data_IF_397949944904
#
_entry.id   IF_397949944904
#
_cell.length_a   1.000
_cell.length_b   1.000
_cell.length_c   1.000
_cell.angle_alpha   90.00
_cell.angle_beta   90.00
_cell.angle_gamma   90.00
#
_symmetry.space_group_name_H-M   'P 1'
#
loop_
_entity.id
_entity.type
_entity.pdbx_description
1 polymer ?
#
# COMPACT_ATOMS: atom_id res chain seq x y z
N UNK A 1 -41.13 -26.58 -70.80
CA UNK A 1 -41.49 -25.72 -69.39
C UNK A 1 -40.03 -25.85 -68.19
N UNK A 2 -39.12 -25.27 -68.05
CA UNK A 2 -37.77 -25.72 -66.66
C UNK A 2 -38.59 -24.67 -66.23
N UNK A 3 -38.79 -25.24 -64.55
CA UNK A 3 -38.80 -24.27 -63.43
C UNK A 3 -36.95 -24.39 -62.83
N UNK A 4 -36.18 -22.69 -62.54
CA UNK A 4 -35.22 -22.46 -62.19
C UNK A 4 -35.64 -21.98 -60.58
N UNK A 5 -35.23 -22.98 -59.38
CA UNK A 5 -35.31 -22.65 -58.38
C UNK A 5 -34.13 -22.04 -57.26
N UNK A 6 -34.16 -20.90 -57.34
CA UNK A 6 -33.86 -20.18 -56.83
C UNK A 6 -33.56 -19.80 -55.01
N UNK A 7 -32.41 -20.91 -54.76
CA UNK A 7 -31.78 -20.92 -53.07
C UNK A 7 -31.52 -19.21 -53.03
N UNK A 8 -32.20 -18.80 -52.23
CA UNK A 8 -31.78 -17.02 -51.36
C UNK A 8 -30.84 -17.82 -50.33
N UNK A 9 -29.07 -18.09 -50.06
CA UNK A 9 -28.51 -18.44 -48.74
C UNK A 9 -28.85 -17.18 -47.94
N UNK A 10 -29.13 -16.97 -46.86
CA UNK A 10 -29.57 -15.96 -45.99
C UNK A 10 -27.90 -16.10 -44.75
N UNK A 11 -27.02 -15.66 -44.93
CA UNK A 11 -26.09 -15.37 -43.97
C UNK A 11 -26.40 -14.95 -42.76
N UNK A 12 -27.04 -15.58 -41.89
CA UNK A 12 -26.78 -14.77 -40.30
C UNK A 12 -25.52 -14.74 -40.07
N UNK A 13 -24.39 -13.33 -39.84
CA UNK A 13 -23.74 -13.16 -39.42
C UNK A 13 -24.27 -12.81 -37.60
N UNK A 14 -23.43 -14.10 -37.46
CA UNK A 14 -23.64 -13.40 -35.82
C UNK A 14 -22.17 -12.78 -35.67
N UNK A 15 -22.46 -11.61 -34.83
CA UNK A 15 -21.80 -10.51 -34.18
C UNK A 15 -21.65 -11.00 -33.01
N UNK A 16 -20.22 -11.92 -32.48
CA UNK A 16 -20.44 -11.86 -30.82
C UNK A 16 -19.68 -10.44 -30.71
N UNK A 17 -20.56 -9.85 -29.59
CA UNK A 17 -20.24 -8.60 -28.79
C UNK A 17 -19.47 -8.84 -27.95
N UNK A 18 -18.31 -9.09 -27.66
CA UNK A 18 -17.22 -8.60 -26.57
C UNK A 18 -17.69 -7.91 -25.60
N UNK A 19 -18.64 -8.53 -25.21
CA UNK A 19 -19.06 -7.15 -24.06
C UNK A 19 -18.19 -7.57 -23.11
N UNK A 20 -17.18 -6.07 -22.54
CA UNK A 20 -16.39 -6.10 -21.96
C UNK A 20 -16.95 -5.62 -20.69
N UNK A 21 -17.32 -6.50 -19.81
CA UNK A 21 -18.19 -6.09 -18.68
C UNK A 21 -17.09 -5.46 -17.74
N UNK A 22 -17.39 -3.94 -17.47
CA UNK A 22 -16.72 -3.12 -16.52
C UNK A 22 -16.74 -3.74 -14.75
N UNK A 23 -15.75 -4.67 -14.07
CA UNK A 23 -16.06 -5.27 -13.31
C UNK A 23 -16.08 -3.82 -12.07
N UNK A 24 -17.51 -4.03 -11.77
CA UNK A 24 -18.23 -3.17 -10.77
C UNK A 24 -17.45 -2.90 -9.51
N UNK A 25 -17.19 -1.76 -9.75
CA UNK A 25 -16.23 -1.50 -8.34
C UNK A 25 -17.26 -1.15 -7.01
N UNK A 26 -17.04 -1.98 -5.88
CA UNK A 26 -17.59 -2.31 -4.45
C UNK A 26 -16.94 -1.13 -3.73
N UNK A 27 -18.14 -1.28 -2.71
CA UNK A 27 -17.62 -0.16 -1.76
C UNK A 27 -16.99 -1.47 -0.67
N UNK A 28 -16.19 -0.69 -0.09
CA UNK A 28 -14.92 -1.72 1.04
C UNK A 28 -14.56 -0.21 2.19
N UNK A 29 -13.85 -1.42 3.26
CA UNK A 29 -13.24 -0.44 4.11
C UNK A 29 -12.16 -1.61 4.49
N UNK A 30 -10.98 0.14 4.32
CA UNK A 30 -9.25 -1.41 4.55
C UNK A 30 -9.12 -0.09 5.75
N UNK A 31 -7.59 -0.83 6.69
CA UNK A 31 -6.85 0.06 7.81
C UNK A 31 -5.38 0.31 6.98
N UNK A 32 -5.32 1.73 7.39
CA UNK A 32 -3.89 2.06 7.24
C UNK A 32 -3.12 2.01 8.75
N UNK A 33 -2.08 0.95 9.22
CA UNK A 33 -1.02 0.90 9.92
C UNK A 33 0.55 1.77 9.36
N UNK A 34 0.39 2.46 10.63
CA UNK A 34 2.18 2.60 10.29
C UNK A 34 2.87 2.37 11.25
N UNK A 35 4.06 2.15 11.00
CA UNK A 35 5.33 2.06 12.05
C UNK A 35 4.99 1.36 13.12
N UNK A 36 4.35 0.18 13.44
CA UNK A 36 4.66 -0.53 14.07
C UNK A 36 5.54 -0.76 15.16
N UNK A 37 6.69 -1.20 14.41
CA UNK A 37 8.27 -1.14 15.03
C UNK A 37 8.97 -1.09 16.66
N UNK A 38 7.87 -2.34 16.89
CA UNK A 38 8.62 -3.19 17.81
C UNK A 38 9.68 -2.63 18.46
N UNK A 39 10.20 -2.01 19.36
CA UNK A 39 11.22 -1.93 20.25
C UNK A 39 11.94 -0.21 20.08
N UNK A 40 11.15 0.25 19.49
CA UNK A 40 11.08 1.93 19.07
C UNK A 40 10.81 2.66 20.16
N UNK A 41 9.27 2.68 19.96
CA UNK A 41 8.85 3.64 21.61
C UNK A 41 8.80 2.60 23.16
N UNK A 42 9.92 1.55 22.91
CA UNK A 42 9.73 0.35 24.18
C UNK A 42 8.82 -0.85 23.91
N UNK A 43 10.14 -2.20 23.91
CA UNK A 43 9.54 -2.91 23.33
C UNK A 43 8.32 -3.53 23.73
N UNK A 44 7.88 -3.60 25.45
CA UNK A 44 7.09 -4.04 25.85
C UNK A 44 5.27 -2.98 25.56
N UNK A 45 6.09 -1.72 25.82
CA UNK A 45 4.75 -0.49 25.00
C UNK A 45 4.40 -1.06 23.72
N UNK A 46 5.22 -1.27 22.30
CA UNK A 46 5.12 -1.53 21.25
C UNK A 46 4.17 -2.96 20.97
N UNK A 47 4.76 -3.85 21.90
CA UNK A 47 3.81 -5.16 21.95
C UNK A 47 2.30 -5.25 22.69
N UNK A 48 1.78 -4.28 23.46
CA UNK A 48 1.27 -3.57 24.14
C UNK A 48 0.55 -3.07 22.97
N UNK A 49 0.58 -1.92 22.60
CA UNK A 49 -0.21 -1.13 21.69
C UNK A 49 -0.69 -1.30 20.02
N UNK A 50 0.73 -2.64 19.59
CA UNK A 50 0.45 -2.98 18.39
C UNK A 50 -1.19 -4.47 18.50
N UNK A 51 -0.92 -5.51 19.71
CA UNK A 51 -2.09 -5.74 19.99
C UNK A 51 -3.36 -5.12 20.08
N UNK A 52 -3.25 -4.10 20.82
CA UNK A 52 -4.98 -3.02 20.63
C UNK A 52 -5.07 -2.82 19.37
N UNK A 53 -4.35 -2.15 18.62
CA UNK A 53 -4.32 -1.79 17.39
C UNK A 53 -5.48 -3.32 16.74
N UNK A 54 -4.58 -3.99 16.45
CA UNK A 54 -5.64 -5.49 15.89
C UNK A 54 -6.41 -5.56 16.60
N UNK A 55 -6.39 -5.89 17.83
CA UNK A 55 -7.94 -5.88 19.04
C UNK A 55 -9.06 -4.81 18.30
N UNK A 56 -8.61 -3.71 18.28
CA UNK A 56 -9.65 -2.77 17.23
C UNK A 56 -9.85 -3.09 16.04
N UNK A 57 -8.55 -3.33 14.98
CA UNK A 57 -9.34 -3.49 14.15
C UNK A 57 -10.32 -4.93 13.70
N UNK A 58 -9.99 -6.33 14.20
CA UNK A 58 -10.69 -7.21 14.28
C UNK A 58 -12.37 -7.01 14.88
N UNK A 59 -12.52 -5.74 15.50
CA UNK A 59 -14.18 -5.43 15.93
C UNK A 59 -14.65 -4.11 15.04
N UNK A 60 -13.78 -3.40 14.42
CA UNK A 60 -14.26 -2.84 13.13
C UNK A 60 -14.74 -3.50 11.75
N UNK A 61 -13.58 -4.48 11.81
CA UNK A 61 -14.52 -5.73 10.66
C UNK A 61 -13.53 -4.96 9.38
N UNK A 62 -13.06 -4.39 8.98
CA UNK A 62 -12.79 -3.77 7.28
C UNK A 62 -12.49 -5.61 6.66
N UNK A 63 -12.17 -4.79 5.43
CA UNK A 63 -12.03 -6.35 4.37
C UNK A 63 -10.40 -6.39 4.61
N UNK A 64 -9.50 -5.55 4.71
CA UNK A 64 -8.21 -6.03 5.22
C UNK A 64 -7.37 -4.65 5.32
N UNK A 65 -5.89 -5.07 6.27
CA UNK A 65 -4.84 -3.84 6.66
C UNK A 65 -4.16 -4.30 5.59
N UNK A 66 -3.07 -2.74 5.74
CA UNK A 66 -2.22 -2.46 4.96
C UNK A 66 -0.72 -2.33 6.33
N UNK A 67 0.61 -2.18 6.46
CA UNK A 67 1.14 -1.98 7.29
C UNK A 67 2.18 -1.23 6.37
N UNK A 68 2.50 -0.06 7.04
CA UNK A 68 3.42 1.14 6.02
C UNK A 68 4.90 0.96 6.23
N UNK A 69 5.16 -0.03 6.35
CA UNK A 69 6.66 -0.45 6.61
C UNK A 69 6.94 -0.61 8.12
N UNK A 70 7.97 -0.92 8.46
CA UNK A 70 8.92 -0.25 9.78
C UNK A 70 8.25 -1.58 10.87
N UNK A 71 8.21 -2.70 10.44
CA UNK A 71 7.73 -3.55 11.32
C UNK A 71 8.08 -3.75 12.59
N UNK A 72 9.58 -3.57 12.28
CA UNK A 72 10.27 -3.91 13.82
C UNK A 72 11.67 -2.61 14.13
N UNK A 73 12.01 -2.83 15.05
CA UNK A 73 13.27 -1.21 15.26
C UNK A 73 14.71 -1.56 14.98
N UNK A 74 14.47 -2.67 14.84
CA UNK A 74 15.75 -3.75 14.44
C UNK A 74 15.44 -5.14 14.02
N UNK A 75 15.46 -5.83 12.87
CA UNK A 75 15.48 -6.60 11.66
C UNK A 75 16.26 -7.64 12.55
N UNK A 76 15.77 -8.76 13.16
CA UNK A 76 16.28 -9.69 13.86
C UNK A 76 15.17 -11.18 13.95
N UNK A 77 15.55 -12.57 14.36
CA UNK A 77 14.74 -13.44 14.31
C UNK A 77 13.54 -13.53 15.59
N UNK A 78 13.97 -12.75 16.79
CA UNK A 78 12.72 -12.86 17.88
C UNK A 78 11.70 -11.58 17.54
N UNK A 79 12.50 -10.25 17.21
CA UNK A 79 11.74 -9.11 16.77
C UNK A 79 10.42 -9.55 15.83
N UNK A 80 11.18 -10.64 14.56
CA UNK A 80 9.92 -10.95 13.61
C UNK A 80 9.28 -11.75 13.67
N UNK A 81 9.71 -12.73 15.08
CA UNK A 81 8.96 -13.72 15.84
C UNK A 81 7.60 -12.99 16.36
N UNK A 82 8.01 -12.67 17.19
CA UNK A 82 7.11 -11.80 17.59
C UNK A 82 5.97 -10.78 16.84
N UNK A 83 6.29 -10.14 15.97
CA UNK A 83 5.87 -9.37 14.80
C UNK A 83 4.60 -10.58 14.42
N UNK A 84 5.23 -11.75 13.97
CA UNK A 84 4.38 -12.66 13.17
C UNK A 84 3.21 -13.32 14.00
N UNK A 85 3.74 -12.98 15.62
CA UNK A 85 2.81 -13.94 16.30
C UNK A 85 1.64 -12.79 16.67
N UNK A 86 1.98 -11.40 16.55
CA UNK A 86 1.20 -10.78 16.49
C UNK A 86 -0.01 -10.76 14.96
N UNK A 87 0.86 -11.12 14.16
CA UNK A 87 0.15 -10.96 12.68
C UNK A 87 -1.21 -12.30 13.07
N UNK A 88 -0.74 -13.18 13.39
CA UNK A 88 -1.58 -14.28 13.31
C UNK A 88 -2.77 -13.88 14.45
N UNK A 89 -3.29 -13.27 14.82
CA UNK A 89 -4.22 -12.50 15.51
C UNK A 89 -5.24 -11.39 14.61
N UNK A 90 -4.94 -11.32 13.34
CA UNK A 90 -6.02 -10.51 12.52
C UNK A 90 -6.78 -11.70 12.25
N UNK A 91 -8.09 -11.17 12.12
CA UNK A 91 -9.20 -11.71 11.49
C UNK A 91 -9.20 -11.62 10.20
N UNK A 92 -9.04 -11.02 9.50
CA UNK A 92 -8.78 -10.17 8.46
C UNK A 92 -7.29 -10.50 7.89
N UNK A 93 -6.92 -10.43 6.40
CA UNK A 93 -6.20 -10.51 5.76
C UNK A 93 -5.31 -8.66 5.65
N UNK A 94 -3.56 -9.03 5.99
CA UNK A 94 -2.92 -7.62 6.49
C UNK A 94 -1.64 -7.83 5.72
N UNK A 95 -1.65 -7.11 4.59
CA UNK A 95 -0.72 -6.92 3.82
C UNK A 95 0.36 -6.10 4.44
N UNK A 96 1.77 -6.19 4.26
CA UNK A 96 2.91 -5.40 4.93
C UNK A 96 3.66 -4.70 4.14
N UNK A 97 4.45 -3.66 3.80
CA UNK A 97 5.42 -3.01 2.79
C UNK A 97 6.47 -3.17 3.89
N UNK A 98 7.96 -3.35 3.34
CA UNK A 98 9.27 -3.35 4.19
C UNK A 98 9.42 -1.52 4.34
N UNK A 99 9.86 -1.40 5.50
CA UNK A 99 10.58 0.07 6.01
C UNK A 99 11.66 -0.02 5.95
N UNK A 100 12.68 1.26 6.34
CA UNK A 100 14.22 0.83 6.52
C UNK A 100 14.61 0.13 7.74
N UNK A 101 13.83 0.25 8.82
CA UNK A 101 14.31 -1.06 10.18
C UNK A 101 14.21 -2.28 9.57
N UNK A 102 13.60 -2.64 8.50
CA UNK A 102 13.28 -4.05 8.27
C UNK A 102 14.38 -4.32 7.06
N UNK A 103 14.74 -3.57 6.12
CA UNK A 103 15.35 -4.19 5.05
C UNK A 103 16.94 -2.98 5.12
N UNK A 104 17.03 -1.71 5.83
CA UNK A 104 18.29 -1.26 6.22
C UNK A 104 17.77 -0.04 5.77
N UNK A 105 18.92 1.46 5.55
CA UNK A 105 18.63 2.55 4.97
C UNK A 105 19.41 2.28 3.60
N UNK A 106 20.18 1.51 3.53
CA UNK A 106 20.53 1.62 2.05
C UNK A 106 20.37 -0.40 2.02
N UNK A 107 19.88 -0.90 1.50
CA UNK A 107 19.20 -2.56 1.32
C UNK A 107 20.98 -2.91 0.51
N UNK A 108 20.50 -4.64 0.72
CA UNK A 108 21.43 -5.10 0.28
C UNK A 108 20.98 -6.47 0.07
N UNK A 109 21.82 -7.64 -0.92
CA UNK A 109 21.41 -8.60 -1.04
C UNK A 109 21.09 -9.57 0.13
N UNK A 110 21.92 -9.40 1.36
CA UNK A 110 21.57 -10.04 2.60
C UNK A 110 20.24 -9.81 3.64
N UNK A 111 20.29 -8.67 3.45
CA UNK A 111 19.15 -7.62 4.07
C UNK A 111 17.90 -7.87 3.50
N UNK A 112 17.33 -7.63 2.31
CA UNK A 112 16.33 -8.21 1.27
C UNK A 112 16.27 -9.66 1.37
N UNK A 113 17.18 -10.40 1.28
CA UNK A 113 17.09 -11.58 1.00
C UNK A 113 16.17 -11.96 2.69
N UNK A 114 17.02 -11.88 3.66
CA UNK A 114 16.31 -12.01 5.10
C UNK A 114 15.00 -11.61 5.26
N UNK A 115 14.38 -10.62 4.70
CA UNK A 115 12.96 -10.11 4.99
C UNK A 115 12.33 -11.12 3.94
N UNK A 116 12.52 -10.85 2.64
CA UNK A 116 11.86 -12.21 1.66
C UNK A 116 11.69 -13.60 2.49
N UNK A 117 12.65 -14.01 3.05
CA UNK A 117 12.53 -15.29 3.50
C UNK A 117 11.57 -15.49 4.79
N UNK A 118 11.86 -14.08 5.42
CA UNK A 118 10.60 -14.16 7.03
C UNK A 118 9.50 -13.60 7.28
N UNK A 119 9.38 -12.37 6.22
CA UNK A 119 8.26 -11.74 5.96
C UNK A 119 7.01 -12.18 4.56
N UNK A 120 8.13 -12.23 3.86
CA UNK A 120 7.15 -12.60 2.36
C UNK A 120 8.36 -10.85 1.30
N UNK A 121 7.16 -12.00 0.49
CA UNK A 121 7.47 -10.72 -0.87
C UNK A 121 7.54 -9.18 -0.24
N UNK A 122 8.80 -8.16 -0.83
CA UNK A 122 9.29 -7.41 -0.91
C UNK A 122 8.06 -5.90 -1.40
N UNK A 123 7.81 -6.52 -2.66
CA UNK A 123 7.03 -5.70 -3.42
C UNK A 123 5.90 -6.61 -4.06
N UNK A 124 4.97 -6.09 -4.72
CA UNK A 124 3.58 -7.25 -4.51
C UNK A 124 2.38 -6.42 -4.89
N UNK A 125 1.66 -7.04 -5.93
CA UNK A 125 -0.14 -6.60 -5.85
C UNK A 125 -0.97 -7.14 -5.70
N UNK A 126 -2.24 -6.47 -5.05
CA UNK A 126 -3.57 -7.29 -5.12
C UNK A 126 -4.69 -6.44 -5.74
N UNK A 127 -5.80 -7.24 -6.09
CA UNK A 127 -6.75 -6.57 -6.31
C UNK A 127 -8.10 -7.00 -5.09
N UNK A 128 -8.64 -5.60 -4.30
CA UNK A 128 -9.95 -5.46 -3.96
C UNK A 128 -11.05 -4.68 -4.16
N UNK A 129 -11.88 -5.45 -5.07
CA UNK A 129 -13.70 -4.90 -5.26
C UNK A 129 -13.33 -3.84 -6.71
N UNK A 130 -12.63 -4.29 -7.74
CA UNK A 130 -12.11 -3.56 -8.44
C UNK A 130 -10.71 -2.37 -8.44
N UNK A 131 -10.34 -1.99 -7.01
CA UNK A 131 -9.30 -1.23 -6.95
C UNK A 131 -8.05 -2.34 -6.99
N UNK A 132 -6.75 -2.14 -7.67
CA UNK A 132 -5.76 -2.11 -7.40
C UNK A 132 -4.61 -1.71 -6.13
N UNK A 133 -4.02 -2.60 -5.51
CA UNK A 133 -3.46 -2.24 -4.17
C UNK A 133 -1.55 -2.14 -4.66
N UNK A 134 -0.75 -1.91 -4.74
CA UNK A 134 0.96 -1.91 -4.89
C UNK A 134 1.41 -1.76 -3.76
N UNK A 135 1.60 -2.98 -3.34
CA UNK A 135 3.11 -2.85 -2.47
C UNK A 135 4.10 -2.60 -2.37
N UNK A 136 4.96 -1.94 -1.95
CA UNK A 136 6.38 -1.09 -2.90
C UNK A 136 7.30 -1.12 -1.76
N UNK A 137 8.51 -1.23 -2.32
CA UNK A 137 9.91 -1.27 -1.33
C UNK A 137 10.62 -0.04 -1.73
N UNK A 138 9.97 1.48 -1.02
CA UNK A 138 10.57 2.67 -0.96
C UNK A 138 11.54 2.84 -0.75
N UNK A 139 12.59 2.04 0.01
CA UNK A 139 14.20 1.87 -0.16
C UNK A 139 14.62 1.72 -1.70
N UNK A 140 13.72 0.82 -2.02
CA UNK A 140 14.71 0.41 -3.92
C UNK A 140 14.30 1.91 -4.55
N UNK A 141 13.46 3.06 -4.18
CA UNK A 141 13.43 3.91 -4.54
C UNK A 141 14.43 5.19 -3.62
N UNK A 142 14.62 4.79 -2.43
CA UNK A 142 15.51 6.15 -2.26
C UNK A 142 16.35 5.71 -1.93
N UNK A 143 16.84 4.78 -2.45
CA UNK A 143 18.56 4.25 -2.96
C UNK A 143 18.50 3.42 -3.52
N UNK A 144 19.71 3.77 -4.73
CA UNK A 144 20.16 3.00 -5.87
C UNK A 144 20.72 1.62 -5.36
N UNK A 145 19.51 0.72 -5.75
CA UNK A 145 20.51 -0.92 -5.07
C UNK A 145 20.50 -1.46 -6.75
N UNK A 146 21.77 -1.33 -7.02
CA UNK A 146 21.80 -2.30 -8.51
C UNK A 146 20.63 -2.58 -9.28
N UNK A 147 20.98 -3.89 -9.31
CA UNK A 147 19.79 -4.74 -9.98
C UNK A 147 18.01 -4.69 -9.29
N UNK A 148 18.34 -4.43 -8.35
CA UNK A 148 17.37 -4.57 -7.42
C UNK A 148 16.12 -3.25 -7.63
N UNK A 149 16.87 -2.40 -7.65
CA UNK A 149 15.85 -0.68 -7.86
C UNK A 149 15.71 -0.80 -9.31
N UNK A 150 16.06 -1.60 -9.80
CA UNK A 150 16.10 -1.56 -11.68
C UNK A 150 14.31 -2.42 -11.66
N UNK A 151 14.96 -3.97 -10.97
CA UNK A 151 13.56 -4.80 -11.40
C UNK A 151 12.35 -4.19 -10.46
N UNK A 152 12.31 -3.53 -8.80
CA UNK A 152 11.46 -2.88 -8.49
C UNK A 152 10.68 -1.52 -9.72
N UNK A 153 11.37 -1.14 -10.05
CA UNK A 153 10.89 0.49 -11.16
C UNK A 153 10.04 -0.55 -12.28
N UNK A 154 10.91 -1.29 -12.73
CA UNK A 154 10.01 -1.82 -13.90
C UNK A 154 8.75 -2.69 -13.56
N UNK A 155 8.86 -3.57 -12.46
CA UNK A 155 7.56 -4.11 -12.12
C UNK A 155 6.61 -2.74 -11.59
N UNK A 156 6.44 -2.18 -11.34
CA UNK A 156 6.15 -1.11 -10.66
C UNK A 156 5.25 0.04 -11.86
N UNK A 157 6.08 0.15 -12.93
CA UNK A 157 5.38 0.77 -14.43
C UNK A 157 4.81 -0.31 -14.79
N UNK A 158 4.92 -1.71 -15.33
CA UNK A 158 4.43 -2.67 -15.69
C UNK A 158 3.17 -2.98 -15.25
N UNK A 159 2.92 -2.95 -13.71
CA UNK A 159 1.74 -2.80 -12.81
C UNK A 159 0.66 -1.92 -13.06
N UNK A 160 1.17 -0.60 -13.00
CA UNK A 160 0.82 0.57 -13.26
C UNK A 160 -0.17 0.66 -14.49
N UNK A 161 0.19 0.41 -15.83
CA UNK A 161 0.39 0.09 -17.11
C UNK A 161 -1.08 -0.87 -17.52
N UNK A 162 -0.88 -2.07 -16.73
CA UNK A 162 -1.60 -2.77 -16.93
C UNK A 162 -2.87 -2.75 -16.14
N UNK A 163 -2.76 -1.65 -14.77
CA UNK A 163 -3.93 -1.73 -14.29
C UNK A 163 -4.85 -0.48 -14.73
N UNK A 164 -3.95 0.56 -15.71
CA UNK A 164 -4.67 1.67 -16.36
C UNK A 164 -5.42 1.29 -17.38
N UNK A 165 -4.53 0.14 -17.99
CA UNK A 165 -5.44 -0.54 -19.18
C UNK A 165 -6.64 -1.56 -19.13
N UNK A 166 -7.44 -1.39 -17.41
CA UNK A 166 -8.58 -2.26 -16.64
C UNK A 166 -9.27 -0.86 -16.60
N UNK A 167 -8.53 0.07 -16.59
CA UNK A 167 -9.34 1.40 -15.86
C UNK A 167 -9.27 1.09 -14.62
N UNK A 168 -8.69 0.26 -13.70
CA UNK A 168 -8.86 0.09 -11.97
C UNK A 168 -8.09 1.00 -11.48
N UNK A 169 -8.86 2.37 -10.67
CA UNK A 169 -8.05 2.63 -9.85
C UNK A 169 -6.72 2.04 -9.07
N UNK A 170 -5.79 2.75 -8.57
CA UNK A 170 -4.57 2.20 -7.87
C UNK A 170 -4.30 3.12 -6.86
N UNK A 171 -4.10 2.14 -5.38
CA UNK A 171 -3.57 2.52 -4.30
C UNK A 171 -2.53 2.17 -3.74
N UNK A 172 -1.27 3.04 -4.19
CA UNK A 172 -0.13 2.73 -3.84
C UNK A 172 0.26 2.62 -2.37
N UNK A 173 1.27 1.52 -1.36
CA UNK A 173 1.57 1.21 -0.46
C UNK A 173 2.93 1.52 -0.29
N UNK A 174 3.32 2.38 0.49
CA UNK A 174 5.13 2.31 0.84
C UNK A 174 4.95 2.52 2.21
N UNK A 175 6.52 2.82 2.29
CA UNK A 175 6.86 3.44 3.85
C UNK A 175 7.68 4.99 3.53
N UNK A 176 8.32 5.35 2.96
CA UNK A 176 8.51 6.65 3.15
C UNK A 176 7.50 7.21 1.90
N UNK A 177 7.32 8.60 2.65
CA UNK A 177 6.69 10.11 1.68
C UNK A 177 7.29 10.17 0.82
N UNK A 178 6.52 10.67 -0.79
CA UNK A 178 6.97 10.92 -1.73
C UNK A 178 7.66 12.00 -0.98
N UNK A 179 6.95 13.25 -0.61
CA UNK A 179 7.23 14.53 -0.39
C UNK A 179 6.53 15.00 0.89
N UNK A 180 6.92 15.96 2.50
CA UNK A 180 6.15 16.49 3.10
C UNK A 180 5.22 17.46 3.04
N UNK A 181 5.83 18.79 2.40
CA UNK A 181 4.89 19.61 2.56
C UNK A 181 5.01 19.96 0.65
N UNK A 182 5.88 19.62 -0.02
CA UNK A 182 5.48 20.75 -1.37
C UNK A 182 6.90 19.77 -2.14
N UNK A 183 5.80 18.90 -3.49
CA UNK A 183 6.50 18.32 -4.67
C UNK A 183 8.04 18.43 -4.66
N UNK A 184 8.18 19.65 -4.86
CA UNK A 184 9.13 20.41 -5.19
C UNK A 184 10.57 20.75 -4.17
N UNK A 185 10.23 20.45 -3.01
CA UNK A 185 10.52 20.27 -1.55
C UNK A 185 12.88 19.57 -1.87
N UNK A 186 13.25 20.14 -1.25
CA UNK A 186 14.86 19.45 -1.30
C UNK A 186 14.28 18.17 -0.84
N UNK A 187 15.61 17.23 -1.37
CA UNK A 187 15.22 15.44 -0.06
C UNK A 187 16.04 15.66 1.12
N UNK A 188 15.69 15.46 2.36
CA UNK A 188 15.66 15.36 3.58
C UNK A 188 15.44 13.72 3.88
N UNK A 189 15.84 13.22 5.14
CA UNK A 189 15.91 11.86 5.92
C UNK A 189 14.53 11.46 5.26
N UNK A 190 13.35 12.31 5.70
CA UNK A 190 12.00 11.79 5.88
C UNK A 190 11.32 11.65 4.03
N UNK A 191 11.44 12.14 3.42
CA UNK A 191 11.17 12.01 1.67
C UNK A 191 12.03 11.35 0.78
N UNK A 192 11.56 11.17 -0.08
CA UNK A 192 12.04 10.58 -1.46
C UNK A 192 13.36 11.64 -2.08
N UNK A 193 14.17 11.61 -2.91
CA UNK A 193 14.91 11.91 -3.74
C UNK A 193 14.50 13.42 -4.96
N UNK A 194 14.30 14.02 -5.08
CA UNK A 194 13.57 14.76 -6.08
C UNK A 194 13.35 14.79 -6.94
N UNK A 195 14.68 13.76 -7.93
CA UNK A 195 14.17 13.14 -9.40
C UNK A 195 13.38 12.25 -9.42
N UNK A 196 13.30 10.94 -8.33
CA UNK A 196 12.66 10.17 -8.14
C UNK A 196 11.17 10.36 -8.35
N UNK A 197 11.22 11.35 -6.89
CA UNK A 197 9.85 12.19 -6.50
C UNK A 197 9.19 12.52 -7.84
N UNK A 198 9.67 13.38 -8.72
CA UNK A 198 9.17 13.61 -10.08
C UNK A 198 9.00 12.36 -10.90
N UNK A 199 9.25 11.61 -11.21
CA UNK A 199 9.01 10.48 -11.77
C UNK A 199 8.10 9.59 -11.34
N UNK A 200 7.94 9.40 -10.01
CA UNK A 200 6.76 8.85 -9.52
C UNK A 200 5.45 9.61 -9.55
N UNK A 201 5.23 10.89 -9.18
CA UNK A 201 4.39 11.61 -9.54
C UNK A 201 3.50 11.28 -10.84
N UNK A 202 4.35 11.73 -11.95
CA UNK A 202 4.22 11.94 -13.48
C UNK A 202 3.54 10.23 -13.69
N UNK A 203 4.35 9.23 -13.20
CA UNK A 203 3.74 8.07 -13.60
C UNK A 203 2.13 7.71 -12.94
N UNK A 204 1.66 8.00 -11.50
CA UNK A 204 1.26 7.43 -10.55
C UNK A 204 -0.11 8.77 -11.54
N UNK A 205 0.12 9.95 -11.90
CA UNK A 205 -0.82 10.60 -12.66
C UNK A 205 -1.45 10.00 -13.75
N UNK A 206 -0.08 9.83 -14.73
CA UNK A 206 -0.14 9.05 -15.93
C UNK A 206 -1.37 7.76 -15.85
N UNK A 207 -1.12 6.83 -14.29
CA UNK A 207 -2.26 5.16 -14.96
C UNK A 207 -2.64 5.09 -13.43
N UNK A 208 -3.78 6.49 -13.02
CA UNK A 208 -4.59 6.63 -12.23
C UNK A 208 -4.67 6.30 -10.64
N UNK A 209 -3.24 6.53 -10.26
CA UNK A 209 -2.80 6.27 -8.89
C UNK A 209 -4.23 7.36 -8.42
N UNK A 210 -4.39 6.93 -7.18
CA UNK A 210 -5.33 8.29 -6.42
C UNK A 210 -5.54 8.18 -4.70
N UNK A 211 -4.43 7.11 -4.60
CA UNK A 211 -4.01 7.45 -2.99
C UNK A 211 -2.68 7.20 -3.27
N UNK A 212 -2.05 7.30 -1.99
CA UNK A 212 -0.42 6.73 -1.98
C UNK A 212 -0.53 6.82 0.05
N UNK A 213 -0.16 6.00 0.24
CA UNK A 213 -0.18 5.71 1.84
C UNK A 213 1.23 5.57 2.07
N UNK A 214 2.03 6.30 3.01
CA UNK A 214 2.87 5.81 3.86
C UNK A 214 3.13 5.59 5.49
N UNK A 215 4.38 5.97 5.93
CA UNK A 215 4.63 6.13 7.08
C UNK A 215 5.80 6.76 7.73
N UNK A 216 6.99 6.50 7.74
CA UNK A 216 8.24 6.73 8.49
C UNK A 216 8.39 8.22 9.14
N UNK A 217 7.95 9.04 9.27
CA UNK A 217 7.44 10.13 9.73
C UNK A 217 7.09 10.15 11.28
N UNK A 218 6.32 9.02 11.40
CA UNK A 218 5.76 9.00 13.03
C UNK A 218 4.76 10.65 13.51
N UNK A 219 4.59 11.19 12.17
CA UNK A 219 3.86 12.29 12.25
C UNK A 219 2.82 12.24 11.35
N UNK A 220 1.59 12.84 11.36
CA UNK A 220 0.09 12.61 10.41
C UNK A 220 0.65 13.96 9.34
N UNK A 221 1.08 13.36 8.45
CA UNK A 221 1.07 14.37 7.08
C UNK A 221 0.06 13.63 5.92
N UNK A 222 -0.59 14.85 5.66
CA UNK A 222 -1.53 14.68 4.62
C UNK A 222 -1.42 15.98 3.34
N UNK A 223 -1.50 15.60 2.20
CA UNK A 223 -1.31 16.04 1.21
C UNK A 223 -2.61 15.83 -0.06
N UNK A 224 -2.69 16.75 -1.00
CA UNK A 224 -3.54 16.29 -2.26
C UNK A 224 -2.76 16.99 -2.58
N UNK A 225 -2.18 16.37 -3.85
CA UNK A 225 -1.81 16.96 -5.09
C UNK A 225 -2.32 16.06 -6.62
N UNK A 226 -2.85 17.13 -7.39
CA UNK A 226 -3.69 16.91 -8.41
C UNK A 226 -4.29 15.38 -8.57
N UNK A 227 -5.06 15.71 -7.48
CA UNK A 227 -6.17 14.78 -7.36
C UNK A 227 -5.69 13.39 -6.33
N UNK A 228 -4.36 13.01 -6.32
CA UNK A 228 -4.04 11.94 -5.71
C UNK A 228 -4.06 12.13 -4.19
N UNK A 229 -4.22 11.54 -3.00
CA UNK A 229 -4.01 11.86 -1.88
C UNK A 229 -3.15 11.33 -1.36
N UNK A 230 -1.67 11.89 -0.45
CA UNK A 230 -0.49 11.52 0.00
C UNK A 230 -0.89 11.65 1.47
N UNK A 231 -0.92 10.14 2.42
CA UNK A 231 -0.94 10.21 3.47
C UNK A 231 -0.17 9.36 4.33
N UNK A 232 0.74 10.31 4.77
CA UNK A 232 1.42 9.82 5.68
C UNK A 232 0.75 9.18 7.38
N UNK A 233 0.59 7.85 7.87
CA UNK A 233 -0.55 7.78 8.77
C UNK A 233 0.44 7.93 10.47
N UNK A 234 -0.43 7.99 10.84
CA UNK A 234 -0.08 7.58 12.61
C UNK A 234 0.56 6.54 12.70
N UNK A 235 1.55 6.53 13.94
CA UNK A 235 2.54 5.29 14.27
C UNK A 235 1.71 4.14 15.73
N UNK A 236 1.72 3.09 15.91
CA UNK A 236 1.20 2.70 17.16
C UNK A 236 2.28 2.64 18.16
N UNK A 237 3.77 2.68 17.51
CA UNK A 237 4.88 3.00 18.54
C UNK A 237 5.03 3.65 18.87
N UNK A 238 5.49 5.19 18.55
CA UNK A 238 6.60 5.91 19.05
C UNK A 238 6.29 7.22 18.47
N UNK A 239 5.26 8.36 18.12
CA UNK A 239 5.03 9.78 17.79
C UNK A 239 5.85 10.95 17.59
N UNK A 240 5.82 11.53 16.81
CA UNK A 240 6.80 13.12 17.06
C UNK A 240 6.08 14.18 17.07
N UNK A 241 4.67 13.91 17.06
CA UNK A 241 3.80 14.84 17.09
C UNK A 241 2.72 15.20 17.60
N UNK A 242 3.07 14.27 18.79
CA UNK A 242 2.45 14.11 20.11
C UNK A 242 1.13 13.96 20.32
N UNK A 243 0.13 13.30 18.99
CA UNK A 243 -1.03 13.08 18.60
C UNK A 243 -0.86 11.90 19.54
N UNK A 244 -2.26 11.11 19.64
CA UNK A 244 -2.80 9.77 19.88
C UNK A 244 -1.89 8.80 19.49
N UNK A 245 -1.43 7.55 19.60
CA UNK A 245 -1.35 6.40 18.99
C UNK A 245 -2.70 5.74 18.19
N UNK A 246 -2.68 5.25 17.09
CA UNK A 246 -3.94 4.58 16.58
C UNK A 246 -3.39 4.63 14.84
N UNK A 247 -4.68 4.30 13.90
CA UNK A 247 -4.31 4.16 12.83
C UNK A 247 -5.63 4.41 11.79
N UNK A 248 -5.82 4.60 10.34
CA UNK A 248 -6.38 5.24 9.55
C UNK A 248 -7.51 4.09 9.24
N UNK A 249 -8.83 4.65 9.52
CA UNK A 249 -9.83 3.56 8.70
C UNK A 249 -10.08 4.29 7.21
N UNK A 250 -9.95 4.04 6.07
CA UNK A 250 -10.04 4.02 4.32
C UNK A 250 -11.52 3.15 4.36
N UNK A 251 -12.19 4.60 4.01
CA UNK A 251 -13.88 3.99 3.26
C UNK A 251 -14.02 4.95 1.87
N UNK A 252 -13.65 3.41 0.75
CA UNK A 252 -14.02 3.49 -0.89
C UNK A 252 -15.25 3.10 -1.08
N UNK A 253 -15.67 3.97 -1.95
CA UNK A 253 -17.47 3.57 -2.57
C UNK A 253 -17.12 4.07 -3.98
N UNK A 254 -17.57 4.24 -4.95
CA UNK A 254 -18.13 4.18 -6.25
C UNK A 254 -17.48 5.52 -6.64
N UNK A 255 -17.81 6.75 -5.48
CA UNK A 255 -17.63 7.96 -5.87
C UNK A 255 -16.64 8.45 -4.78
N UNK A 256 -16.11 8.41 -4.13
CA UNK A 256 -15.69 8.69 -3.13
C UNK A 256 -14.72 7.61 -2.26
N UNK A 257 -12.97 8.29 -1.99
CA UNK A 257 -12.31 7.56 -1.28
C UNK A 257 -11.97 8.85 0.07
N UNK A 258 -12.65 8.20 1.21
CA UNK A 258 -11.65 9.02 2.38
C UNK A 258 -11.68 8.39 3.56
N UNK A 259 -10.57 8.83 4.62
CA UNK A 259 -9.95 8.12 5.26
C UNK A 259 -10.25 9.10 6.87
N UNK A 260 -10.57 8.71 8.08
CA UNK A 260 -10.32 9.17 9.76
C UNK A 260 -9.45 8.30 10.61
N UNK A 261 -9.00 8.82 11.53
CA UNK A 261 -8.59 8.57 12.41
C UNK A 261 -9.11 7.61 13.44
N UNK A 262 -8.83 6.53 13.89
CA UNK A 262 -8.97 6.14 15.14
C UNK A 262 -8.07 5.61 16.22
N UNK A 263 -7.97 6.35 17.26
CA UNK A 263 -7.20 6.11 18.34
C UNK A 263 -6.77 4.83 19.10
N UNK A 264 -6.16 4.22 19.38
CA UNK A 264 -6.36 3.00 20.54
C UNK A 264 -6.71 3.48 21.57
N UNK A 265 -7.68 2.62 22.11
CA UNK A 265 -8.35 2.74 23.74
C UNK A 265 -7.61 2.02 24.52
N UNK A 266 -7.45 2.29 25.59
CA UNK A 266 -6.46 1.58 26.59
C UNK A 266 -7.91 1.03 27.26
N UNK A 267 -7.47 -0.27 27.43
CA UNK A 267 -8.36 -1.56 27.51
C UNK A 267 -8.53 -1.28 29.17
N UNK A 268 -8.08 -0.57 29.39
CA UNK A 268 -8.00 -0.36 31.34
C UNK A 268 -9.08 1.00 31.47
N UNK A 269 -9.56 1.85 30.68
CA UNK A 269 -10.84 2.99 30.62
C UNK A 269 -12.02 2.17 30.27
#
# INVERSE_FOLDING_TARGET
MRFRLNIFLFLLALAFGISCSKKEQGSFSFVQLCDTQLGMGGYAHDLKTFRQAVQQINEIKPDFAVICGDLVHNASDSSYADFLDIMESFDIPCHVAPGNHDVGNVPNDSTLSYYRKTIGKDYFDFENKGYSFLITNTQLWKEDVADESQRHNEWVVETLEAQKSKNAPVIVVGHYPLFLERPDEEEEYFNLPPAKRTELLDSFKKNGVVAYLSGHTHELVINDFEGIQFVSGETTSKNFDKRPFGFRVWEVSTDTIQHHFVPLIDADE
#
